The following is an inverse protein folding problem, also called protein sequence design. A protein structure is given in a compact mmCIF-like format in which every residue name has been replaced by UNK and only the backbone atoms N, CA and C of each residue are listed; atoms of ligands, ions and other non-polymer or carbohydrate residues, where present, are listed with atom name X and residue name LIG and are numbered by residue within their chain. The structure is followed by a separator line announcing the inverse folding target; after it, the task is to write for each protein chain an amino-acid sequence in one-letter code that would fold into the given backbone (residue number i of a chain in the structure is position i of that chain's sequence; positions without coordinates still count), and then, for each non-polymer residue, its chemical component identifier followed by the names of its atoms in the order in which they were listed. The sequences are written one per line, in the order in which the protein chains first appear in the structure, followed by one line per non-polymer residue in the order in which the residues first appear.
data_IF_399432744537
#
_entry.id   IF_399432744537
#
_cell.length_a   1.000
_cell.length_b   1.000
_cell.length_c   1.000
_cell.angle_alpha   90.00
_cell.angle_beta   90.00
_cell.angle_gamma   90.00
#
_symmetry.space_group_name_H-M   'P 1'
#
loop_
_entity.id
_entity.type
_entity.pdbx_description
1 polymer ?
#
# COMPACT_ATOMS: atom_id res chain seq x y z
N UNK A 1 -26.31 -7.77 -40.31
CA UNK A 1 -26.78 -8.02 -39.40
C UNK A 1 -25.67 -7.66 -37.99
N UNK A 2 -25.12 -6.19 -38.13
CA UNK A 2 -23.94 -5.76 -37.18
C UNK A 2 -24.21 -5.40 -35.47
N UNK A 3 -24.24 -6.93 -34.99
CA UNK A 3 -24.49 -6.49 -33.54
C UNK A 3 -23.07 -5.72 -32.52
N UNK A 4 -23.11 -4.64 -32.21
CA UNK A 4 -22.13 -3.97 -31.83
C UNK A 4 -22.51 -4.13 -30.04
N UNK A 5 -21.89 -4.61 -29.82
CA UNK A 5 -21.26 -4.70 -28.44
C UNK A 5 -21.31 -3.66 -27.76
N UNK A 6 -22.19 -2.95 -27.02
CA UNK A 6 -22.06 -1.56 -26.04
C UNK A 6 -21.69 -2.41 -24.89
N UNK A 7 -19.80 -2.33 -24.71
CA UNK A 7 -19.29 -2.49 -23.24
C UNK A 7 -19.71 -1.10 -22.86
N UNK A 8 -20.58 -1.03 -22.11
CA UNK A 8 -20.79 0.17 -21.88
C UNK A 8 -19.89 1.05 -20.69
N UNK A 9 -19.05 2.03 -21.39
CA UNK A 9 -18.75 2.98 -20.95
C UNK A 9 -18.97 3.48 -19.49
N UNK A 10 -20.63 3.18 -18.71
CA UNK A 10 -20.72 3.46 -17.66
C UNK A 10 -19.32 2.01 -16.62
N UNK A 11 -19.62 0.70 -16.91
CA UNK A 11 -19.12 0.38 -16.10
C UNK A 11 -17.00 0.58 -15.60
N UNK A 12 -16.44 1.02 -16.60
CA UNK A 12 -15.06 1.06 -17.05
C UNK A 12 -15.06 2.57 -15.97
N UNK A 13 -15.55 3.38 -16.21
CA UNK A 13 -16.13 4.28 -15.44
C UNK A 13 -16.29 4.49 -14.01
N UNK A 14 -17.11 3.34 -13.73
CA UNK A 14 -16.98 3.13 -12.18
C UNK A 14 -16.11 2.75 -11.60
N UNK A 15 -15.34 1.89 -12.13
CA UNK A 15 -13.96 0.91 -12.04
C UNK A 15 -12.81 1.99 -11.80
N UNK A 16 -12.39 2.99 -12.49
CA UNK A 16 -11.37 3.68 -12.66
C UNK A 16 -12.20 4.77 -11.52
N UNK A 17 -13.10 5.41 -11.20
CA UNK A 17 -13.24 5.91 -10.07
C UNK A 17 -13.14 5.22 -8.89
N UNK A 18 -13.86 3.89 -8.42
CA UNK A 18 -13.24 3.11 -7.73
C UNK A 18 -11.95 2.77 -6.94
N UNK A 19 -10.99 2.66 -8.42
CA UNK A 19 -9.42 3.01 -7.94
C UNK A 19 -8.72 4.06 -7.43
N UNK A 20 -9.48 5.51 -8.27
CA UNK A 20 -8.85 6.18 -7.73
C UNK A 20 -9.48 6.57 -6.33
N UNK A 21 -10.39 6.56 -5.91
CA UNK A 21 -11.02 6.65 -4.72
C UNK A 21 -10.06 5.54 -3.47
N UNK A 22 -9.78 4.34 -3.79
CA UNK A 22 -8.54 3.69 -3.49
C UNK A 22 -7.50 4.20 -3.00
N UNK A 23 -6.66 4.90 -4.24
CA UNK A 23 -5.49 5.47 -4.09
C UNK A 23 -5.02 6.04 -3.14
N UNK A 24 -6.30 7.57 -3.10
CA UNK A 24 -6.49 8.75 -2.42
C UNK A 24 -6.48 8.47 -0.80
N UNK A 25 -7.19 7.12 -0.65
CA UNK A 25 -7.51 6.86 1.19
C UNK A 25 -6.20 5.90 1.44
N UNK A 26 -5.47 5.39 0.78
CA UNK A 26 -4.29 4.81 1.40
C UNK A 26 -2.93 5.73 0.80
N UNK A 27 -2.95 6.35 0.29
CA UNK A 27 -2.30 8.05 0.25
C UNK A 27 -2.49 9.04 1.61
N UNK A 28 -3.64 8.61 1.99
CA UNK A 28 -4.08 9.38 3.15
C UNK A 28 -3.91 9.13 4.18
N UNK A 29 -3.82 7.84 4.50
CA UNK A 29 -3.33 6.85 5.38
C UNK A 29 -1.84 6.88 5.55
N UNK A 30 -0.82 7.15 4.77
CA UNK A 30 0.54 6.48 4.23
C UNK A 30 0.84 7.92 4.96
N UNK A 31 0.57 9.17 4.77
CA UNK A 31 0.65 10.24 4.94
C UNK A 31 0.28 10.38 6.59
N UNK A 32 -0.98 10.13 6.80
CA UNK A 32 -0.96 10.26 8.62
C UNK A 32 0.45 9.79 8.84
N UNK A 33 0.76 8.62 9.02
CA UNK A 33 1.90 7.84 9.26
C UNK A 33 3.15 8.41 9.24
N UNK A 34 3.67 9.20 8.02
CA UNK A 34 4.63 9.75 8.06
C UNK A 34 4.32 11.53 8.65
N UNK A 35 3.63 11.82 8.96
CA UNK A 35 3.42 12.93 9.62
C UNK A 35 3.96 12.61 11.06
N UNK A 36 3.65 11.62 11.72
CA UNK A 36 3.84 11.47 12.99
C UNK A 36 5.90 11.15 13.28
N UNK A 37 6.22 10.92 12.01
CA UNK A 37 7.87 11.19 12.34
C UNK A 37 8.33 12.39 12.11
N UNK A 38 7.76 13.58 12.09
CA UNK A 38 8.00 15.07 12.06
C UNK A 38 9.36 15.11 11.44
N UNK A 39 9.60 14.48 10.19
CA UNK A 39 10.79 15.38 9.28
C UNK A 39 10.75 16.50 8.67
N UNK A 40 12.12 16.75 8.74
CA UNK A 40 12.72 18.28 8.44
C UNK A 40 12.68 18.62 6.83
N UNK A 41 12.67 17.47 6.16
CA UNK A 41 12.82 17.00 4.84
C UNK A 41 11.33 16.80 4.53
N UNK A 42 10.70 18.37 3.69
CA UNK A 42 9.00 18.05 3.25
C UNK A 42 9.59 16.87 2.02
N UNK A 43 10.67 16.84 0.70
CA UNK A 43 10.75 16.05 -0.13
C UNK A 43 10.52 14.44 0.26
N UNK A 44 11.63 14.19 1.38
CA UNK A 44 11.91 13.06 1.59
C UNK A 44 10.59 12.42 2.34
N UNK A 45 9.29 13.14 3.16
CA UNK A 45 8.31 12.87 3.60
C UNK A 45 7.45 12.72 2.81
N UNK A 46 7.48 13.21 1.54
CA UNK A 46 6.31 12.93 0.35
C UNK A 46 7.20 11.35 -0.20
N UNK A 47 8.20 11.30 -0.15
CA UNK A 47 8.85 9.75 -0.87
C UNK A 47 8.29 9.00 0.14
N UNK A 48 8.63 9.02 1.52
CA UNK A 48 8.57 7.85 2.37
C UNK A 48 7.37 7.64 2.09
N UNK A 49 5.83 8.67 2.36
CA UNK A 49 4.74 8.22 1.98
C UNK A 49 4.47 8.11 0.63
N UNK A 50 4.71 8.07 -0.43
CA UNK A 50 4.43 7.60 -1.56
C UNK A 50 5.11 5.66 -1.90
N UNK A 51 6.12 5.40 -0.80
CA UNK A 51 6.75 4.04 -0.42
C UNK A 51 5.63 3.58 0.36
N UNK A 52 5.27 3.93 1.10
CA UNK A 52 4.36 3.39 2.47
C UNK A 52 2.90 3.27 1.51
N UNK A 53 2.35 4.34 0.55
CA UNK A 53 0.84 3.80 -0.32
C UNK A 53 1.26 3.36 -1.24
N UNK A 54 2.27 2.79 -1.58
CA UNK A 54 2.95 1.45 -2.63
C UNK A 54 2.61 0.45 -2.14
N UNK A 55 3.55 0.29 -0.91
CA UNK A 55 3.08 -1.19 0.05
C UNK A 55 1.90 -1.07 0.37
N UNK A 56 1.05 -0.39 0.72
CA UNK A 56 -0.92 -0.80 0.10
C UNK A 56 -1.39 -1.40 -0.32
N UNK A 57 -0.85 -1.33 -1.51
CA UNK A 57 -1.25 -1.48 -2.81
C UNK A 57 -0.73 -2.59 -3.03
N UNK A 58 0.43 -2.90 -3.48
CA UNK A 58 0.70 -4.19 -3.12
C UNK A 58 0.57 -5.20 -2.52
N UNK A 59 0.10 -5.25 -1.32
CA UNK A 59 -0.62 -6.03 -0.42
C UNK A 59 -1.95 -6.58 -0.87
N UNK A 60 -2.60 -5.60 -0.84
CA UNK A 60 -4.12 -5.53 -1.49
C UNK A 60 -3.80 -6.38 -2.67
N UNK A 61 -3.18 -6.07 -3.85
CA UNK A 61 -3.18 -6.94 -4.88
C UNK A 61 -2.91 -8.53 -4.80
N UNK A 62 -1.96 -8.64 -4.15
CA UNK A 62 -1.77 -10.06 -3.18
C UNK A 62 -3.10 -10.47 -2.35
N UNK A 63 -3.76 -9.76 -1.62
CA UNK A 63 -4.99 -10.43 -0.84
C UNK A 63 -6.04 -10.47 -2.03
N UNK A 64 -6.33 -9.60 -2.60
CA UNK A 64 -7.39 -9.53 -3.90
C UNK A 64 -7.46 -11.09 -4.91
N UNK A 65 -5.84 -11.13 -5.25
CA UNK A 65 -5.75 -12.47 -5.39
C UNK A 65 -5.99 -13.70 -5.05
N UNK A 66 -5.64 -13.96 -3.69
CA UNK A 66 -6.07 -14.88 -2.64
C UNK A 66 -7.69 -14.74 -2.73
N UNK A 67 -8.34 -13.71 -2.33
CA UNK A 67 -9.64 -13.75 -2.49
C UNK A 67 -10.42 -13.89 -3.64
N UNK A 68 -10.22 -13.89 -4.84
CA UNK A 68 -10.12 -14.20 -5.91
C UNK A 68 -9.84 -15.68 -6.56
N UNK A 69 -9.47 -16.47 -5.81
CA UNK A 69 -9.05 -17.82 -5.55
C UNK A 69 -8.35 -17.97 -6.46
N UNK A 70 -7.40 -16.95 -7.55
CA UNK A 70 -6.15 -16.56 -8.17
C UNK A 70 -4.63 -17.03 -7.82
N UNK A 71 -4.87 -17.14 -6.29
CA UNK A 71 -3.61 -17.29 -5.81
C UNK A 71 -4.33 -18.43 -4.07
N UNK A 72 -3.27 -18.73 -4.37
CA UNK A 72 -3.59 -19.90 -2.67
C UNK A 72 -3.10 -19.18 -1.73
N UNK A 73 -3.59 -19.52 -0.41
CA UNK A 73 -3.18 -18.78 0.80
C UNK A 73 -1.77 -19.13 0.99
N UNK A 74 -0.93 -20.38 1.00
CA UNK A 74 0.29 -20.07 0.92
C UNK A 74 1.18 -19.57 -0.17
N UNK A 75 0.32 -19.41 -1.14
CA UNK A 75 1.78 -18.47 -2.33
C UNK A 75 1.22 -17.16 -1.74
N UNK A 76 0.17 -16.30 -1.19
CA UNK A 76 -0.09 -14.89 -1.40
C UNK A 76 0.89 -15.36 0.13
N UNK A 77 0.97 -15.79 1.16
CA UNK A 77 1.88 -15.47 1.94
C UNK A 77 3.71 -15.61 1.94
N UNK A 78 3.94 -16.79 1.44
CA UNK A 78 5.15 -16.23 0.72
C UNK A 78 5.33 -15.23 -0.22
N UNK A 79 4.60 -14.76 -1.28
CA UNK A 79 4.58 -13.26 -1.81
C UNK A 79 4.70 -12.10 -1.18
N UNK A 80 3.82 -12.04 0.17
CA UNK A 80 3.73 -10.91 1.37
C UNK A 80 5.72 -11.09 1.53
N UNK A 81 5.86 -11.84 2.13
CA UNK A 81 6.87 -12.40 2.94
C UNK A 81 8.01 -11.74 1.80
N UNK A 82 7.82 -12.19 0.55
CA UNK A 82 9.65 -11.85 -0.55
C UNK A 82 9.91 -10.26 -0.48
N UNK A 83 8.45 -9.41 -0.29
CA UNK A 83 8.36 -8.33 -0.75
C UNK A 83 8.63 -7.15 0.84
N UNK A 84 8.63 -8.01 2.17
CA UNK A 84 8.87 -7.39 3.40
C UNK A 84 10.63 -6.80 3.42
N UNK A 85 11.50 -7.49 2.69
CA UNK A 85 12.82 -6.96 3.36
C UNK A 85 13.48 -5.72 1.98
N UNK A 86 12.94 -5.86 0.92
CA UNK A 86 12.99 -5.02 -0.28
C UNK A 86 12.44 -3.55 0.23
N UNK A 87 11.21 -3.84 1.19
CA UNK A 87 10.43 -2.12 1.69
C UNK A 87 11.07 -1.81 2.58
N UNK A 88 11.68 -2.62 3.76
CA UNK A 88 12.89 -2.09 4.73
C UNK A 88 13.53 -1.49 4.02
N UNK A 89 14.52 -2.13 3.51
CA UNK A 89 16.04 -1.64 2.30
C UNK A 89 15.85 -0.10 2.20
N UNK A 90 14.39 0.17 1.22
CA UNK A 90 14.19 1.23 0.49
C UNK A 90 14.17 2.27 1.42
N UNK A 91 13.02 1.79 2.54
CA UNK A 91 12.63 2.88 3.62
C UNK A 91 14.35 3.05 4.31
N UNK A 92 15.26 2.98 4.83
CA UNK A 92 16.44 2.73 5.65
C UNK A 92 17.26 3.63 4.96
N UNK A 93 16.77 3.91 3.26
CA UNK A 93 17.83 5.00 2.28
C UNK A 93 17.08 6.23 2.80
N UNK A 94 16.37 6.59 3.46
CA UNK A 94 15.92 8.12 3.55
C UNK A 94 15.41 8.01 5.33
N UNK A 95 15.46 7.32 5.92
CA UNK A 95 15.10 7.11 7.38
C UNK A 95 16.17 6.15 8.18
N UNK A 96 16.54 6.63 9.75
CA UNK A 96 16.74 5.98 10.56
C UNK A 96 16.11 4.84 11.26
N UNK A 97 16.93 3.61 11.76
CA UNK A 97 16.27 2.52 12.20
C UNK A 97 15.14 2.64 13.25
N UNK A 98 15.26 4.14 13.94
CA UNK A 98 14.39 4.21 14.90
C UNK A 98 12.93 4.89 14.13
N UNK A 99 12.97 5.70 12.73
CA UNK A 99 12.23 6.05 12.00
C UNK A 99 11.40 4.37 11.61
N UNK A 100 12.41 3.83 10.79
CA UNK A 100 11.40 2.36 10.17
C UNK A 100 11.28 1.73 11.45
N UNK A 101 11.17 1.23 12.67
CA UNK A 101 9.99 0.94 13.42
C UNK A 101 8.96 1.80 13.60
N UNK A 102 8.94 2.99 13.85
CA UNK A 102 7.39 3.96 13.68
C UNK A 102 7.12 3.79 12.62
N UNK A 103 7.41 3.89 11.06
CA UNK A 103 6.69 3.28 10.05
C UNK A 103 5.96 1.84 10.24
N UNK A 104 6.99 0.76 10.36
CA UNK A 104 6.34 -0.76 10.41
C UNK A 104 4.92 -0.46 12.01
N UNK A 105 5.23 0.31 12.97
CA UNK A 105 4.28 0.00 13.87
C UNK A 105 2.75 1.37 13.42
N UNK A 106 3.42 2.26 12.33
CA UNK A 106 2.02 2.85 11.85
C UNK A 106 1.20 1.78 11.23
N UNK A 107 1.95 0.81 10.00
CA UNK A 107 1.34 -0.06 9.75
C UNK A 107 0.56 -1.33 10.45
N UNK A 108 0.80 -1.26 11.52
CA UNK A 108 0.63 -2.64 12.31
C UNK A 108 -0.16 -1.95 13.56
N UNK A 109 -0.81 -0.46 13.46
CA UNK A 109 -1.47 -0.21 14.66
C UNK A 109 -0.91 -0.22 16.11
N UNK A 110 0.27 -0.09 16.02
CA UNK A 110 0.84 -0.50 17.26
C UNK A 110 0.51 -1.28 18.22
N UNK A 111 0.20 -2.44 17.91
CA UNK A 111 0.09 -3.59 18.39
C UNK A 111 0.83 -4.75 19.11
N UNK A 112 2.07 -3.89 19.21
CA UNK A 112 3.01 -4.28 20.30
C UNK A 112 2.73 -3.14 22.02
N UNK A 113 2.40 -4.51 22.40
CA UNK A 113 2.26 -4.08 24.03
C UNK A 113 4.02 -3.62 24.22
N UNK A 114 3.86 -2.01 24.69
CA UNK A 114 4.91 -1.63 25.43
C UNK A 114 5.03 -1.81 26.80
N UNK A 115 5.84 -3.44 26.79
CA UNK A 115 6.56 -4.12 27.96
C UNK A 115 7.64 -3.48 28.61
#
# INVERSE_FOLDING_TARGET
MISIYAVSFSAMAQTAAETAAYHKMIDGRAWKIVQKLNLPDSAVAHKVSGLVADRYAELNDIYQARDSSKLSPAFADSAVNKLHQPFINILSVYLNPGQVLQIKDGLTYGVLPVT
#
